data_IF_618665658492
#
_entry.id   IF_618665658492
#
_cell.length_a   1.000
_cell.length_b   1.000
_cell.length_c   1.000
_cell.angle_alpha   90.00
_cell.angle_beta   90.00
_cell.angle_gamma   90.00
#
_symmetry.space_group_name_H-M   'P 1'
#
loop_
_entity.id
_entity.type
_entity.pdbx_description
1 polymer ?
#
# COMPACT_ATOMS: atom_id res chain seq x y z
N UNK A 1 4.05 12.03 21.96
CA UNK A 1 3.88 11.35 21.05
C UNK A 1 2.19 11.46 20.15
N UNK A 2 2.67 11.69 19.13
CA UNK A 2 1.76 12.47 18.05
C UNK A 2 0.98 11.56 17.88
N UNK A 3 -0.09 12.05 16.84
CA UNK A 3 -1.47 11.10 16.62
C UNK A 3 -0.79 10.43 15.47
N UNK A 4 0.28 10.93 14.86
CA UNK A 4 1.09 10.35 13.28
C UNK A 4 1.66 8.87 13.99
N UNK A 5 2.23 9.22 15.11
CA UNK A 5 3.09 8.39 15.60
C UNK A 5 2.21 6.74 16.72
N UNK A 6 1.14 7.06 17.17
CA UNK A 6 0.76 6.45 17.61
C UNK A 6 0.09 5.43 16.29
N UNK A 7 -0.34 6.51 15.39
CA UNK A 7 -0.72 5.51 13.56
C UNK A 7 0.06 4.79 13.57
N UNK A 8 1.12 5.25 13.47
CA UNK A 8 2.47 4.23 12.71
C UNK A 8 2.68 3.08 13.77
N UNK A 9 3.25 3.28 14.71
CA UNK A 9 2.71 2.23 16.04
C UNK A 9 1.68 0.97 15.98
N UNK A 10 0.72 1.44 15.55
CA UNK A 10 -0.68 0.51 15.15
C UNK A 10 -0.29 -0.37 14.15
N UNK A 11 -0.41 0.62 12.79
CA UNK A 11 0.09 -0.55 11.94
C UNK A 11 1.33 -1.25 12.17
N UNK A 12 2.03 -1.07 12.61
CA UNK A 12 3.59 -1.89 12.94
C UNK A 12 3.17 -3.32 14.23
N UNK A 13 1.48 -2.70 15.02
CA UNK A 13 1.62 -4.11 15.59
C UNK A 13 0.39 -5.20 15.06
N UNK A 14 -0.49 -4.32 14.06
CA UNK A 14 -1.95 -5.00 13.72
C UNK A 14 -1.34 -5.10 12.08
N UNK A 15 -0.04 -5.43 12.08
CA UNK A 15 0.09 -5.75 10.51
C UNK A 15 -0.98 -6.89 9.87
N UNK A 16 -2.11 -6.71 9.70
CA UNK A 16 -2.79 -7.48 8.48
C UNK A 16 -4.01 -7.13 8.11
N UNK A 17 -4.20 -7.25 6.21
CA UNK A 17 -5.32 -6.48 5.86
C UNK A 17 -6.52 -5.79 6.35
N UNK A 18 -6.91 -7.20 7.44
CA UNK A 18 -8.74 -6.58 7.92
C UNK A 18 -8.14 -4.97 8.60
N UNK A 19 -7.08 -5.33 9.23
CA UNK A 19 -6.99 -3.96 9.91
C UNK A 19 -6.38 -2.48 8.76
N UNK A 20 -5.64 -2.94 8.24
CA UNK A 20 -5.80 -2.15 7.13
C UNK A 20 -6.58 -1.63 6.18
N UNK A 21 -7.58 -2.53 5.56
CA UNK A 21 -9.01 -2.42 5.15
C UNK A 21 -9.80 -1.17 6.03
N UNK A 22 -9.76 -1.89 7.51
CA UNK A 22 -10.17 -0.48 8.34
C UNK A 22 -9.64 0.82 8.78
N UNK A 23 -8.86 0.78 8.56
CA UNK A 23 -7.99 2.00 8.05
C UNK A 23 -8.25 2.64 7.10
N UNK A 24 -8.36 2.76 5.99
CA UNK A 24 -8.58 2.16 4.73
C UNK A 24 -10.32 3.40 4.27
N UNK A 25 -11.19 2.35 4.87
CA UNK A 25 -12.54 2.93 5.36
C UNK A 25 -13.15 3.53 5.99
N UNK A 26 -12.13 4.45 7.08
CA UNK A 26 -12.30 5.62 7.66
C UNK A 26 -11.38 6.65 6.85
N UNK A 27 -10.35 6.73 6.51
CA UNK A 27 -9.84 7.70 5.94
C UNK A 27 -9.59 7.66 4.31
N UNK A 28 -10.93 7.33 3.80
CA UNK A 28 -11.19 7.33 2.31
C UNK A 28 -12.84 7.70 2.29
N UNK A 29 -13.19 8.10 3.38
CA UNK A 29 -14.30 9.05 3.54
C UNK A 29 -14.32 10.89 2.89
N UNK A 30 -14.98 10.43 1.97
CA UNK A 30 -15.08 12.05 1.24
C UNK A 30 -14.43 13.19 2.24
N UNK A 31 -15.30 13.28 3.22
CA UNK A 31 -15.46 14.67 4.52
C UNK A 31 -14.13 14.40 5.03
N UNK A 32 -13.69 13.03 5.70
CA UNK A 32 -12.38 13.70 5.91
C UNK A 32 -11.13 13.23 5.39
N UNK A 33 -11.04 12.91 3.95
CA UNK A 33 -10.47 12.81 2.60
C UNK A 33 -9.96 13.93 2.65
N UNK A 34 -11.04 14.96 2.17
CA UNK A 34 -11.18 16.51 1.52
C UNK A 34 -10.27 17.17 2.73
N UNK A 35 -10.89 17.13 3.91
CA UNK A 35 -10.28 17.38 5.06
C UNK A 35 -8.90 17.49 5.61
N UNK A 36 -8.09 16.09 4.93
CA UNK A 36 -6.92 16.07 4.80
C UNK A 36 -6.44 16.29 3.72
N UNK A 37 -6.94 16.61 2.29
CA UNK A 37 -6.20 17.05 1.46
C UNK A 37 -5.84 18.31 1.88
N UNK A 38 -6.93 19.60 2.36
CA UNK A 38 -6.63 21.05 3.05
C UNK A 38 -5.67 21.23 3.50
N UNK A 39 -5.01 19.93 4.07
CA UNK A 39 -3.87 20.28 4.99
C UNK A 39 -2.08 20.76 4.16
N UNK A 40 -2.48 20.11 2.81
CA UNK A 40 -1.51 20.05 1.67
C UNK A 40 -1.39 21.22 1.44
N UNK A 41 -0.29 21.99 1.18
CA UNK A 41 0.05 23.37 0.63
C UNK A 41 0.06 23.36 -0.78
N UNK A 42 1.01 22.08 -1.30
CA UNK A 42 1.04 22.12 -2.68
C UNK A 42 -0.33 21.32 -3.72
N UNK A 43 -1.03 21.37 -4.83
CA UNK A 43 -1.65 21.30 -5.36
C UNK A 43 -1.66 19.68 -5.55
N UNK A 44 -0.27 19.67 -6.01
CA UNK A 44 -0.11 18.33 -6.55
C UNK A 44 0.47 17.01 -5.24
N UNK A 45 0.05 17.76 -4.49
CA UNK A 45 0.22 16.88 -2.92
C UNK A 45 -0.97 16.51 -3.03
N UNK A 46 -2.01 17.21 -2.64
CA UNK A 46 -3.52 16.94 -2.17
C UNK A 46 -3.58 16.14 -3.20
N UNK A 47 -3.41 16.19 -5.20
CA UNK A 47 -4.02 15.23 -5.82
C UNK A 47 -3.49 13.80 -6.00
N UNK A 48 -2.34 14.02 -5.28
CA UNK A 48 -1.48 12.55 -5.44
C UNK A 48 -1.70 11.80 -4.21
N UNK A 49 -2.09 12.38 -3.05
CA UNK A 49 -2.35 11.73 -2.02
C UNK A 49 -3.89 11.29 -1.94
N UNK A 50 -4.63 12.05 -2.28
CA UNK A 50 -6.02 11.97 -2.16
C UNK A 50 -6.38 10.78 -3.33
N UNK A 51 -5.51 10.37 -4.78
CA UNK A 51 -5.98 9.37 -5.20
C UNK A 51 -5.41 8.19 -5.03
N UNK A 52 -3.98 8.12 -4.16
CA UNK A 52 -3.53 7.01 -3.51
C UNK A 52 -4.08 6.63 -2.84
N UNK A 53 -5.24 7.02 -1.50
CA UNK A 53 -5.67 6.47 -0.46
C UNK A 53 -6.96 6.59 -1.45
N UNK A 54 -7.65 6.73 -2.44
CA UNK A 54 -8.65 5.95 -3.02
C UNK A 54 -7.94 4.62 -3.59
N UNK A 55 -7.26 4.77 -4.41
CA UNK A 55 -6.53 3.77 -5.30
C UNK A 55 -6.30 2.18 -4.02
N UNK A 56 -5.85 2.72 -2.73
CA UNK A 56 -5.22 1.83 -2.01
C UNK A 56 -6.50 1.14 -1.41
N UNK A 57 -7.82 1.78 -1.38
CA UNK A 57 -8.93 1.78 -0.52
C UNK A 57 -9.52 1.06 -1.91
N UNK A 58 -9.74 0.57 -2.58
CA UNK A 58 -9.91 -0.03 -4.23
C UNK A 58 -9.28 -1.83 -3.97
N UNK A 59 -8.01 -1.34 -4.01
CA UNK A 59 -7.07 -2.69 -3.57
C UNK A 59 -7.45 -3.19 -2.62
N UNK A 60 -7.72 -2.82 -1.29
CA UNK A 60 -8.20 -3.25 0.07
C UNK A 60 -9.25 -3.82 0.18
N UNK A 61 -10.68 -3.38 -0.60
CA UNK A 61 -11.74 -3.55 -0.34
C UNK A 61 -11.62 -4.66 -1.08
N UNK A 62 -13.24 -5.31 -0.42
CA UNK A 62 -13.53 -6.59 -1.16
C UNK A 62 -14.49 -6.33 -2.21
N UNK A 63 -14.66 -5.30 -2.91
CA UNK A 63 -15.73 -4.70 -4.15
C UNK A 63 -15.66 -5.09 -5.67
N UNK A 64 -15.06 -6.06 -5.70
CA UNK A 64 -15.00 -6.88 -6.87
C UNK A 64 -14.25 -6.50 -8.19
N UNK A 65 -13.43 -5.62 -7.76
CA UNK A 65 -12.55 -4.90 -8.74
C UNK A 65 -11.43 -6.18 -8.97
N UNK A 66 -10.84 -6.59 -9.99
CA UNK A 66 -10.03 -7.64 -10.07
C UNK A 66 -8.48 -6.82 -10.00
N UNK A 67 -7.87 -7.64 -9.22
CA UNK A 67 -6.31 -6.98 -8.65
C UNK A 67 -5.19 -7.46 -9.87
N UNK A 68 -4.34 -6.08 -10.38
CA UNK A 68 -3.75 -6.74 -11.09
C UNK A 68 -2.19 -6.47 -10.24
N UNK A 69 -1.14 -7.12 -10.49
CA UNK A 69 0.15 -6.76 -10.14
C UNK A 69 0.96 -5.83 -10.98
N UNK A 70 1.84 -5.16 -10.80
CA UNK A 70 2.30 -5.29 -12.17
C UNK A 70 3.93 -4.20 -11.52
N UNK A 71 4.97 -3.88 -12.62
CA UNK A 71 6.16 -3.27 -12.39
C UNK A 71 5.63 -1.67 -12.52
N UNK A 72 6.47 -0.85 -11.99
CA UNK A 72 6.79 0.41 -11.86
C UNK A 72 7.08 0.69 -13.80
N UNK A 73 6.81 0.20 -14.85
CA UNK A 73 7.47 -0.03 -16.41
C UNK A 73 5.88 0.11 -16.86
N UNK A 74 5.04 -1.05 -16.09
CA UNK A 74 3.66 -1.28 -17.35
C UNK A 74 2.91 -0.30 -17.26
N UNK A 75 2.55 -0.86 -19.06
CA UNK A 75 1.99 0.82 -19.26
C UNK A 75 0.04 0.48 -18.46
N UNK A 76 0.46 1.32 -17.30
CA UNK A 76 -1.34 1.21 -16.76
C UNK A 76 -2.26 1.86 -17.51
N UNK A 77 -2.52 2.52 -18.40
CA UNK A 77 -3.52 2.59 -19.35
C UNK A 77 -4.64 1.56 -19.84
N UNK A 78 -4.10 0.42 -19.82
CA UNK A 78 -4.36 -0.48 -20.40
C UNK A 78 -5.21 -1.43 -18.38
N UNK A 79 -4.76 -1.48 -17.70
CA UNK A 79 -5.62 -1.36 -16.31
C UNK A 79 -6.99 -0.76 -15.96
N UNK A 80 -6.50 0.29 -16.51
CA UNK A 80 -7.38 1.37 -16.41
C UNK A 80 -8.70 1.15 -17.28
N UNK A 81 -8.35 0.65 -18.44
CA UNK A 81 -9.64 0.48 -19.84
C UNK A 81 -10.20 -1.07 -19.47
N UNK A 82 -9.60 -1.98 -18.75
CA UNK A 82 -10.06 -2.94 -18.06
C UNK A 82 -10.88 -3.14 -16.86
N UNK A 83 -10.56 -2.03 -15.86
CA UNK A 83 -10.90 -1.65 -14.60
C UNK A 83 -10.43 -2.79 -13.83
N UNK A 84 -9.54 -2.88 -14.12
CA UNK A 84 -8.65 -3.67 -13.30
C UNK A 84 -7.45 -2.52 -12.29
N UNK A 85 -8.08 -2.85 -11.02
CA UNK A 85 -6.57 -2.31 -9.70
C UNK A 85 -5.57 -2.06 -10.00
N UNK A 86 -4.80 -1.89 -10.13
CA UNK A 86 -3.65 -1.58 -10.15
C UNK A 86 -2.61 -1.79 -8.56
N UNK A 87 -2.20 -2.68 -8.53
CA UNK A 87 -0.85 -2.65 -7.11
C UNK A 87 0.84 -3.12 -7.33
N UNK A 88 1.24 -2.21 -7.28
CA UNK A 88 2.55 -1.98 -7.74
C UNK A 88 3.75 -2.02 -6.31
N UNK A 89 3.94 -3.82 -6.33
CA UNK A 89 4.63 -3.91 -4.86
C UNK A 89 5.77 -3.59 -5.05
N UNK A 90 6.80 -3.19 -5.74
CA UNK A 90 7.99 -2.29 -5.63
C UNK A 90 7.56 -0.61 -5.30
N UNK A 91 6.46 0.34 -5.57
CA UNK A 91 5.72 1.15 -4.72
C UNK A 91 5.30 1.12 -3.20
N UNK A 92 4.93 -0.12 -3.16
CA UNK A 92 4.31 -0.70 -1.80
C UNK A 92 5.36 -0.94 -0.68
N UNK A 93 6.90 -1.43 -1.41
CA UNK A 93 8.00 -1.49 -0.36
C UNK A 93 8.22 -0.23 -0.21
N UNK A 94 8.26 0.57 -0.76
CA UNK A 94 8.52 2.31 -0.31
C UNK A 94 7.26 2.81 0.41
N UNK A 95 6.48 2.32 0.79
CA UNK A 95 5.25 2.48 1.94
C UNK A 95 5.54 1.82 2.95
N UNK A 96 5.89 0.58 2.87
CA UNK A 96 6.55 -0.27 4.35
C UNK A 96 7.36 0.37 4.51
N UNK A 97 8.49 0.95 3.84
CA UNK A 97 9.76 1.43 4.24
C UNK A 97 9.38 2.97 5.30
N UNK A 98 8.37 4.10 4.69
CA UNK A 98 7.87 4.94 5.01
C UNK A 98 6.92 4.63 6.85
N UNK A 99 6.46 3.64 6.43
CA UNK A 99 5.94 3.20 7.99
C UNK A 99 6.71 2.08 8.59
N UNK A 100 7.81 2.27 8.63
CA UNK A 100 8.81 1.33 9.60
C UNK A 100 8.52 0.28 9.40
N UNK A 101 8.22 -0.62 8.04
CA UNK A 101 7.68 -2.38 8.53
C UNK A 101 8.99 -2.62 7.56
N UNK A 102 10.09 -1.87 6.95
CA UNK A 102 11.03 -2.69 6.39
C UNK A 102 11.42 -3.39 6.67
N UNK A 103 11.73 -3.77 8.15
CA UNK A 103 12.67 -4.77 8.92
C UNK A 103 12.04 -5.89 8.79
N UNK A 104 10.63 -6.12 9.32
CA UNK A 104 9.97 -7.34 9.86
C UNK A 104 9.84 -7.46 8.38
N UNK A 105 9.43 -7.10 6.74
CA UNK A 105 9.20 -7.37 5.47
C UNK A 105 10.50 -8.14 5.38
N UNK A 106 11.64 -7.27 5.41
CA UNK A 106 13.15 -7.83 5.04
C UNK A 106 13.39 -9.16 5.52
N UNK A 107 13.28 -9.30 6.63
CA UNK A 107 13.20 -10.67 7.93
C UNK A 107 12.47 -11.54 7.65
N UNK A 108 11.04 -11.07 7.10
CA UNK A 108 10.01 -12.57 6.48
C UNK A 108 10.83 -13.07 4.86
N UNK A 109 11.08 -12.00 3.97
CA UNK A 109 11.49 -12.51 2.76
C UNK A 109 12.61 -13.86 3.01
N UNK A 110 13.59 -13.08 4.18
CA UNK A 110 15.03 -13.74 4.27
C UNK A 110 14.82 -15.12 4.85
N UNK A 111 13.79 -15.21 5.73
CA UNK A 111 13.34 -16.31 5.91
C UNK A 111 12.93 -17.69 5.27
N UNK A 112 11.92 -16.94 4.04
CA UNK A 112 11.62 -17.59 2.78
C UNK A 112 12.14 -17.54 2.11
N UNK A 113 13.69 -17.74 2.05
CA UNK A 113 14.69 -18.33 0.95
C UNK A 113 14.88 -17.05 -0.03
N UNK A 114 14.45 -16.04 0.18
CA UNK A 114 14.57 -14.58 -0.92
C UNK A 114 16.43 -14.18 -0.70
N UNK A 115 17.03 -14.26 -1.81
CA UNK A 115 18.93 -14.26 -2.11
C UNK A 115 18.89 -12.56 -1.18
N UNK A 116 19.75 -12.08 -0.31
CA UNK A 116 20.17 -11.01 0.47
C UNK A 116 20.72 -10.06 -1.08
N UNK A 117 21.40 -10.42 -2.19
CA UNK A 117 21.78 -9.77 -3.36
C UNK A 117 20.33 -9.32 -3.59
N UNK A 118 19.24 -9.80 -3.99
CA UNK A 118 17.93 -9.06 -4.52
C UNK A 118 17.82 -7.56 -4.16
N UNK A 119 17.17 -6.83 -5.22
CA UNK A 119 17.04 -5.64 -5.16
C UNK A 119 15.56 -5.40 -3.59
N UNK A 120 16.11 -4.36 -2.70
CA UNK A 120 15.48 -4.43 -1.50
C UNK A 120 13.90 -3.94 -1.45
N UNK A 121 13.46 -3.25 -2.78
CA UNK A 121 11.89 -2.99 -2.63
C UNK A 121 11.51 -4.37 -3.15
N UNK A 122 11.92 -5.23 -4.48
CA UNK A 122 11.68 -6.90 -4.46
C UNK A 122 11.37 -7.30 -3.12
N UNK A 123 12.85 -7.71 -1.91
CA UNK A 123 12.65 -7.86 -1.14
C UNK A 123 11.50 -7.65 0.01
N UNK A 124 11.56 -6.32 0.20
CA UNK A 124 10.31 -6.00 0.72
C UNK A 124 8.90 -6.25 0.70
N UNK A 125 8.79 -6.03 -0.63
CA UNK A 125 7.45 -6.77 -1.23
C UNK A 125 7.01 -8.43 -0.69
N UNK A 126 8.39 -8.74 -1.60
CA UNK A 126 8.12 -9.87 -1.49
C UNK A 126 7.45 -10.37 0.14
N UNK A 127 8.43 -10.18 0.95
CA UNK A 127 7.79 -10.68 2.56
C UNK A 127 6.71 -10.20 3.19
N UNK A 128 6.30 -8.39 2.18
CA UNK A 128 4.91 -8.16 2.67
C UNK A 128 3.81 -9.01 2.18
N UNK A 129 3.75 -9.81 1.48
CA UNK A 129 3.13 -10.59 0.37
C UNK A 129 3.44 -12.10 1.36
N UNK A 130 4.44 -12.61 2.11
CA UNK A 130 4.45 -13.73 2.51
C UNK A 130 3.79 -13.36 3.93
N UNK A 131 3.70 -12.33 4.76
CA UNK A 131 3.09 -11.37 6.04
C UNK A 131 1.35 -10.94 5.54
N UNK A 132 0.85 -11.43 4.06
CA UNK A 132 -0.47 -11.21 3.90
C UNK A 132 -0.69 -10.29 4.28
N UNK A 133 0.34 -9.05 3.76
CA UNK A 133 -0.06 -7.50 4.38
C UNK A 133 -0.69 -6.99 2.80
N UNK A 134 0.18 -7.49 1.69
CA UNK A 134 -1.06 -7.20 0.73
C UNK A 134 -1.84 -7.62 0.08
N UNK A 135 -2.63 -7.28 -1.09
CA UNK A 135 -4.00 -7.51 -1.26
C UNK A 135 -3.22 -8.67 -2.31
N UNK A 136 -4.13 -9.65 -2.25
CA UNK A 136 -3.75 -10.53 -2.79
C UNK A 136 -4.54 -10.43 -4.43
N UNK A 137 -3.36 -10.39 -5.65
CA UNK A 137 -3.77 -10.37 -7.05
C UNK A 137 -4.39 -11.29 -7.59
N UNK A 138 -5.42 -11.26 -8.45
CA UNK A 138 -6.02 -11.85 -9.17
C UNK A 138 -5.55 -12.21 -10.78
N UNK A 139 -4.43 -11.38 -11.21
CA UNK A 139 -3.44 -11.00 -11.98
C UNK A 139 -1.83 -10.86 -11.79
#
# INVERSE_FOLDING_TARGET
>A
MGIKDKLKTGIQRNLNQKYIRRLLDIISKKPVLYAYGSTFSSLSDKYLNIFTIESLKNAYSDNNYPIGYGSLFLPYEMFHALGITPFLPEVMAGFTAGLGLATQTLKESSSNWYSQDLCTFHRSASGAVELDVFPKPDF
#
